data_IF_633646594275
#
_entry.id   IF_633646594275
#
_cell.length_a   1.000
_cell.length_b   1.000
_cell.length_c   1.000
_cell.angle_alpha   90.00
_cell.angle_beta   90.00
_cell.angle_gamma   90.00
#
_symmetry.space_group_name_H-M   'P 1'
#
loop_
_entity.id
_entity.type
_entity.pdbx_description
1 polymer ?
#
# COMPACT_ATOMS: atom_id res chain seq x y z
N UNK A 1 -45.04 2.55 -69.13
CA UNK A 1 -46.22 2.07 -67.82
C UNK A 1 -45.55 1.04 -66.89
N UNK A 2 -45.04 1.38 -65.52
CA UNK A 2 -44.44 0.35 -64.64
C UNK A 2 -42.73 -0.05 -64.86
N UNK A 3 -42.01 0.36 -64.37
CA UNK A 3 -41.92 0.55 -62.84
C UNK A 3 -41.68 -0.72 -62.50
N UNK A 4 -40.48 -1.66 -62.34
CA UNK A 4 -39.88 -2.70 -61.10
C UNK A 4 -38.65 -2.23 -60.41
N UNK A 5 -38.70 -2.52 -59.02
CA UNK A 5 -37.44 -1.81 -58.30
C UNK A 5 -36.63 -3.03 -58.05
N UNK A 6 -35.29 -2.64 -58.47
CA UNK A 6 -34.38 -3.35 -57.46
C UNK A 6 -34.21 -3.85 -56.23
N UNK A 7 -34.44 -4.69 -55.47
CA UNK A 7 -34.22 -4.63 -54.36
C UNK A 7 -32.79 -4.14 -54.03
N UNK A 8 -32.06 -3.57 -53.19
CA UNK A 8 -30.91 -3.11 -52.67
C UNK A 8 -31.12 -3.80 -51.17
N UNK A 9 -30.28 -4.98 -50.94
CA UNK A 9 -29.85 -5.50 -49.58
C UNK A 9 -28.29 -5.00 -49.69
N UNK A 10 -28.69 -4.09 -47.76
CA UNK A 10 -27.45 -3.33 -47.44
C UNK A 10 -27.18 -4.61 -46.16
N UNK A 11 -26.26 -5.36 -46.27
CA UNK A 11 -25.62 -6.09 -45.06
C UNK A 11 -24.86 -5.36 -44.40
N UNK A 12 -24.98 -4.70 -43.31
CA UNK A 12 -24.25 -3.83 -42.40
C UNK A 12 -23.96 -5.33 -41.54
N UNK A 13 -22.22 -5.59 -42.12
CA UNK A 13 -21.51 -6.77 -40.61
C UNK A 13 -20.61 -5.78 -39.97
N UNK A 14 -21.50 -5.54 -39.09
CA UNK A 14 -20.67 -4.83 -37.81
C UNK A 14 -19.28 -5.80 -37.83
N UNK A 15 -18.05 -5.51 -37.80
CA UNK A 15 -16.56 -5.41 -37.44
C UNK A 15 -16.46 -5.54 -35.71
N UNK A 16 -16.34 -6.49 -35.47
CA UNK A 16 -16.19 -6.01 -33.88
C UNK A 16 -14.70 -6.22 -33.90
N UNK A 17 -14.43 -4.70 -33.65
CA UNK A 17 -12.78 -4.86 -33.17
C UNK A 17 -13.17 -5.34 -31.63
N UNK A 18 -12.48 -6.25 -31.40
CA UNK A 18 -12.17 -6.96 -29.73
C UNK A 18 -10.95 -6.38 -29.73
N UNK A 19 -10.93 -5.20 -28.99
CA UNK A 19 -9.67 -4.58 -28.63
C UNK A 19 -9.32 -5.35 -27.32
N UNK A 20 -8.53 -6.00 -27.52
CA UNK A 20 -7.76 -7.01 -26.21
C UNK A 20 -6.86 -6.14 -25.70
N UNK A 21 -7.23 -5.23 -24.59
CA UNK A 21 -6.47 -4.82 -23.76
C UNK A 21 -5.70 -5.70 -22.62
N UNK A 22 -4.11 -5.66 -23.75
CA UNK A 22 -2.92 -6.18 -22.61
C UNK A 22 -2.73 -5.78 -21.78
N UNK A 23 -3.35 -6.25 -20.23
CA UNK A 23 -2.60 -5.69 -19.54
C UNK A 23 -1.51 -6.56 -19.32
N UNK A 24 -0.19 -5.25 -19.56
CA UNK A 24 1.10 -5.60 -19.37
C UNK A 24 1.33 -5.53 -18.09
N UNK A 25 0.98 -7.23 -17.58
CA UNK A 25 1.53 -7.34 -16.23
C UNK A 25 3.17 -7.13 -16.18
N UNK A 26 3.55 -6.13 -15.82
CA UNK A 26 4.62 -5.28 -15.72
C UNK A 26 5.30 -6.64 -14.46
N UNK A 27 6.10 -7.54 -14.32
CA UNK A 27 6.44 -8.21 -13.70
C UNK A 27 7.52 -7.07 -12.63
N UNK A 28 7.37 -6.95 -11.88
CA UNK A 28 7.83 -6.14 -10.93
C UNK A 28 9.13 -6.79 -10.35
N UNK A 29 10.38 -6.54 -10.94
CA UNK A 29 11.38 -7.41 -10.98
C UNK A 29 12.12 -6.99 -9.85
N UNK A 30 11.56 -7.12 -8.47
CA UNK A 30 12.26 -6.49 -7.31
C UNK A 30 13.10 -7.63 -7.04
N UNK A 31 14.67 -7.18 -6.92
CA UNK A 31 15.89 -7.49 -6.71
C UNK A 31 15.49 -7.75 -5.38
N UNK A 32 15.59 -8.79 -4.62
CA UNK A 32 15.02 -9.02 -3.13
C UNK A 32 16.25 -8.36 -2.52
N UNK A 33 16.00 -7.48 -2.13
CA UNK A 33 16.79 -6.51 -0.87
C UNK A 33 16.36 -6.97 0.32
N UNK A 34 17.56 -6.46 1.29
CA UNK A 34 16.87 -6.78 2.57
C UNK A 34 16.10 -5.49 3.47
N UNK A 35 15.52 -5.72 4.21
CA UNK A 35 14.35 -4.78 4.51
C UNK A 35 15.05 -3.51 5.01
N UNK A 36 16.46 -3.21 5.74
CA UNK A 36 16.35 -2.50 5.72
C UNK A 36 16.62 -0.78 4.46
N UNK A 37 17.40 -1.93 3.40
CA UNK A 37 17.97 -0.94 2.30
C UNK A 37 16.41 -0.33 1.92
N UNK A 38 15.16 -1.42 1.60
CA UNK A 38 14.26 -0.81 1.55
C UNK A 38 13.84 0.17 2.04
N UNK A 39 13.43 -0.13 3.41
CA UNK A 39 12.93 0.67 4.33
C UNK A 39 13.31 2.24 4.24
N UNK A 40 14.99 2.30 3.99
CA UNK A 40 15.38 3.60 3.85
C UNK A 40 14.91 4.49 2.48
N UNK A 41 14.77 3.49 1.65
CA UNK A 41 14.11 4.42 0.29
C UNK A 41 12.92 4.87 0.49
N UNK A 42 11.69 3.99 0.95
CA UNK A 42 10.69 3.71 1.07
C UNK A 42 10.23 4.82 1.92
N UNK A 43 10.70 5.29 3.04
CA UNK A 43 10.44 6.03 3.78
C UNK A 43 10.87 7.31 3.60
N UNK A 44 11.81 7.29 3.03
CA UNK A 44 12.73 9.00 1.81
C UNK A 44 11.32 9.41 0.61
N UNK A 45 10.46 8.44 0.02
CA UNK A 45 10.30 9.08 -1.02
C UNK A 45 8.12 8.68 -1.68
N UNK A 46 7.46 9.55 -0.84
CA UNK A 46 6.53 9.15 -1.29
C UNK A 46 5.73 8.87 -2.40
N UNK A 47 6.41 8.81 -3.40
CA UNK A 47 6.48 7.88 -4.94
C UNK A 47 6.60 6.29 -4.61
N UNK A 48 7.53 6.30 -3.51
CA UNK A 48 7.75 4.14 -3.39
C UNK A 48 6.67 4.08 -2.33
N UNK A 49 6.56 5.19 -1.36
CA UNK A 49 5.29 4.93 -0.31
C UNK A 49 3.84 4.32 -0.78
N UNK A 50 3.44 5.23 -2.25
CA UNK A 50 2.45 4.80 -2.85
C UNK A 50 2.62 3.58 -3.42
N UNK A 51 3.61 3.10 -4.15
CA UNK A 51 3.82 2.26 -4.87
C UNK A 51 4.01 0.64 -4.50
N UNK A 52 4.21 0.87 -3.10
CA UNK A 52 4.71 -0.16 -2.30
C UNK A 52 3.44 -0.29 -1.01
N UNK A 53 2.45 0.55 -1.28
CA UNK A 53 1.60 -0.06 0.13
C UNK A 53 0.63 -0.72 -0.88
N UNK A 54 0.07 -1.44 0.13
CA UNK A 54 -1.29 -2.59 -0.17
C UNK A 54 -2.00 -2.04 -0.84
N UNK A 55 -3.16 -2.34 -1.99
CA UNK A 55 -4.22 -1.67 -2.55
C UNK A 55 -5.20 -1.72 -1.09
N UNK A 56 -4.89 -2.35 0.04
CA UNK A 56 -5.76 -2.16 1.35
C UNK A 56 -5.25 -2.80 2.24
N UNK A 57 -4.81 -1.76 3.38
CA UNK A 57 -3.88 -1.70 4.55
C UNK A 57 -4.93 -1.57 5.90
N UNK A 58 -4.06 -2.54 7.02
CA UNK A 58 -4.43 -2.70 8.05
C UNK A 58 -4.22 -1.58 8.66
N UNK A 59 -4.78 -0.57 9.77
CA UNK A 59 -4.49 0.61 10.45
C UNK A 59 -5.40 0.48 11.80
N UNK A 60 -4.09 -0.22 12.44
CA UNK A 60 -4.71 -0.49 14.12
C UNK A 60 -4.24 1.29 14.66
N UNK A 61 -5.19 0.96 16.08
CA UNK A 61 -5.00 2.09 16.58
C UNK A 61 -5.47 1.99 18.21
N UNK A 62 -5.34 3.01 19.50
CA UNK A 62 -5.92 3.05 20.61
C UNK A 62 -7.51 4.22 20.29
N UNK A 63 -8.29 3.50 20.79
CA UNK A 63 -9.54 4.54 21.57
C UNK A 63 -9.52 4.54 22.73
N UNK A 64 -8.74 6.12 22.54
CA UNK A 64 -8.43 6.91 24.28
C UNK A 64 -9.47 7.09 24.68
N UNK A 65 -11.06 7.40 24.12
CA UNK A 65 -11.73 7.71 24.64
C UNK A 65 -12.91 6.12 25.52
N UNK A 66 -12.35 5.40 24.87
CA UNK A 66 -13.15 4.19 25.64
C UNK A 66 -12.97 3.53 26.48
N UNK A 67 -13.53 3.50 28.00
CA UNK A 67 -13.60 3.39 29.39
C UNK A 67 -13.77 1.98 29.56
N UNK A 68 -13.32 1.56 30.46
CA UNK A 68 -12.30 1.87 31.22
C UNK A 68 -10.90 1.88 31.19
N UNK A 69 -10.84 1.28 30.07
CA UNK A 69 -9.38 1.41 29.52
C UNK A 69 -9.55 1.46 28.17
N UNK A 70 -8.37 2.68 27.07
CA UNK A 70 -8.13 2.42 25.60
C UNK A 70 -8.27 1.25 24.88
N UNK A 71 -9.30 1.31 24.23
CA UNK A 71 -9.33 -0.18 23.35
C UNK A 71 -8.62 -0.25 22.09
N UNK A 72 -7.93 -1.04 21.62
CA UNK A 72 -7.64 -1.32 20.22
C UNK A 72 -8.57 -1.26 19.26
N UNK A 73 -8.35 -0.35 18.28
CA UNK A 73 -9.15 -0.54 17.08
C UNK A 73 -8.30 -1.12 15.78
N UNK A 74 -9.38 -1.80 15.03
CA UNK A 74 -8.55 -2.03 13.60
C UNK A 74 -9.22 -1.81 12.58
N UNK A 75 -8.67 -1.19 11.30
CA UNK A 75 -9.58 -0.90 9.96
C UNK A 75 -8.81 -1.50 9.12
N UNK A 76 -10.11 -1.78 7.67
CA UNK A 76 -9.30 -2.02 6.78
C UNK A 76 -9.31 -0.37 5.67
N UNK A 77 -8.49 -0.18 5.31
CA UNK A 77 -8.11 1.40 4.32
C UNK A 77 -8.14 1.01 3.31
N UNK A 78 -8.54 1.29 2.23
CA UNK A 78 -8.37 1.45 0.57
C UNK A 78 -6.72 2.69 0.43
N UNK A 79 -5.94 2.07 -0.42
CA UNK A 79 -4.75 3.14 -0.73
C UNK A 79 -5.48 4.43 -1.15
N UNK A 80 -6.20 4.59 -1.83
CA UNK A 80 -6.90 5.88 -2.12
C UNK A 80 -7.10 6.54 -0.89
N UNK A 81 -7.50 6.19 0.28
CA UNK A 81 -7.69 6.74 1.46
C UNK A 81 -6.49 7.08 2.28
N UNK A 82 -5.53 6.28 2.41
CA UNK A 82 -3.96 6.21 2.93
C UNK A 82 -3.92 7.72 2.79
N UNK A 83 -3.20 8.35 3.98
CA UNK A 83 -2.76 9.95 4.28
C UNK A 83 -1.40 9.63 4.11
N UNK A 84 -0.77 10.29 2.96
CA UNK A 84 0.98 10.63 3.02
C UNK A 84 1.85 11.27 3.74
N UNK A 85 3.08 11.49 4.17
CA UNK A 85 3.51 10.13 4.34
C UNK A 85 3.06 8.78 5.25
N UNK A 86 2.98 7.68 4.66
CA UNK A 86 2.25 7.15 5.73
C UNK A 86 3.57 6.46 6.96
N UNK A 87 5.18 6.40 6.45
CA UNK A 87 6.12 6.28 7.28
C UNK A 87 6.88 7.45 7.24
N UNK A 88 7.61 7.94 8.62
CA UNK A 88 8.49 9.14 8.58
C UNK A 88 10.06 8.93 7.68
N UNK A 89 10.40 9.77 7.22
CA UNK A 89 11.92 9.80 7.25
C UNK A 89 12.63 8.67 8.03
N UNK A 90 13.36 7.78 7.59
CA UNK A 90 14.15 6.84 8.88
C UNK A 90 15.46 8.04 8.69
N UNK A 91 15.99 8.83 8.14
CA UNK A 91 16.94 9.99 8.35
C UNK A 91 16.62 11.28 9.40
N UNK A 92 15.65 11.29 9.60
CA UNK A 92 14.67 12.46 10.66
C UNK A 92 14.59 11.64 12.04
N UNK A 93 14.82 10.84 12.08
CA UNK A 93 14.91 9.61 13.64
C UNK A 93 15.42 10.34 14.60
N UNK A 94 16.49 10.49 14.49
CA UNK A 94 17.45 10.73 15.73
C UNK A 94 17.23 12.30 16.03
N UNK A 95 16.68 13.32 15.13
CA UNK A 95 16.66 14.49 15.42
C UNK A 95 15.28 15.00 16.04
N UNK A 96 14.49 14.00 16.12
CA UNK A 96 13.19 13.68 16.44
C UNK A 96 13.00 13.01 17.67
N UNK A 97 14.06 12.23 18.36
CA UNK A 97 14.48 11.62 19.16
C UNK A 97 13.44 10.33 19.36
N UNK A 98 13.70 9.53 18.40
CA UNK A 98 12.98 8.28 17.65
C UNK A 98 14.60 7.56 17.03
N UNK A 99 13.77 6.64 17.55
CA UNK A 99 14.80 4.94 17.15
C UNK A 99 13.68 4.13 16.17
N UNK A 100 14.49 3.37 15.07
CA UNK A 100 14.10 2.33 14.36
C UNK A 100 14.90 0.85 15.23
N UNK A 101 13.72 -0.29 15.14
CA UNK A 101 14.35 -1.44 15.14
C UNK A 101 13.42 -2.16 14.36
N UNK A 102 13.96 -3.76 14.11
CA UNK A 102 13.75 -4.66 12.75
C UNK A 102 13.31 -5.45 13.74
N UNK A 103 11.83 -6.64 13.83
CA UNK A 103 11.71 -7.93 13.89
C UNK A 103 11.01 -8.52 12.85
N UNK A 104 11.60 -9.69 13.15
CA UNK A 104 10.74 -11.12 12.32
C UNK A 104 9.11 -11.27 12.37
N UNK A 105 8.07 -10.83 11.58
CA UNK A 105 6.84 -11.53 12.02
C UNK A 105 6.69 -13.27 11.05
N UNK A 106 5.07 -13.43 11.06
CA UNK A 106 5.28 -14.52 10.67
C UNK A 106 5.25 -14.63 8.77
N UNK A 107 5.25 -15.84 8.18
CA UNK A 107 5.61 -15.70 7.15
C UNK A 107 6.83 -14.67 6.15
N UNK A 108 7.51 -14.77 7.01
CA UNK A 108 8.57 -14.08 6.52
C UNK A 108 8.84 -12.71 5.91
N UNK A 109 7.64 -11.88 6.65
CA UNK A 109 7.04 -10.84 6.85
C UNK A 109 8.15 -10.44 7.65
N UNK A 110 8.22 -8.84 8.01
CA UNK A 110 9.03 -8.30 8.41
C UNK A 110 8.21 -6.72 9.41
N UNK A 111 8.75 -6.74 10.39
CA UNK A 111 7.80 -5.56 11.37
C UNK A 111 9.40 -4.52 11.46
N UNK A 112 8.72 -2.88 10.97
CA UNK A 112 9.79 -1.87 11.17
C UNK A 112 8.91 -1.38 12.75
N UNK A 113 9.26 -0.94 14.04
CA UNK A 113 9.00 -0.05 14.88
C UNK A 113 9.80 1.29 14.74
N UNK A 114 9.39 2.26 15.26
CA UNK A 114 9.49 3.40 15.16
C UNK A 114 8.99 3.65 16.72
N UNK A 115 10.12 4.65 17.68
CA UNK A 115 9.53 4.60 19.04
C UNK A 115 10.30 5.71 19.72
N UNK A 116 9.80 6.47 20.58
CA UNK A 116 10.42 7.51 20.97
C UNK A 116 11.23 6.62 22.24
N UNK A 117 12.68 7.78 22.53
CA UNK A 117 13.61 7.63 22.95
C UNK A 117 13.47 8.16 24.09
N UNK A 118 12.50 8.60 24.45
CA UNK A 118 12.29 9.47 25.82
C UNK A 118 10.50 9.96 26.03
N UNK A 119 9.79 9.43 25.22
CA UNK A 119 7.98 9.46 25.05
C UNK A 119 7.42 8.38 24.73
N UNK A 120 6.02 8.63 24.49
CA UNK A 120 5.01 7.13 24.67
C UNK A 120 4.40 7.17 22.82
N UNK A 121 5.92 7.44 21.89
CA UNK A 121 5.32 7.13 20.49
C UNK A 121 5.57 5.69 20.67
N UNK A 122 4.94 4.99 19.73
CA UNK A 122 5.20 3.72 19.53
C UNK A 122 4.35 3.18 18.26
N UNK A 123 5.07 3.39 17.05
CA UNK A 123 4.50 2.81 15.94
C UNK A 123 5.49 1.82 14.98
N UNK A 124 4.10 0.40 14.83
CA UNK A 124 4.58 -0.79 14.05
C UNK A 124 4.44 -0.77 12.83
N UNK A 125 4.98 -1.05 11.46
CA UNK A 125 4.87 -1.03 10.44
C UNK A 125 5.45 -2.48 9.75
N UNK A 126 4.03 -2.99 9.12
CA UNK A 126 4.05 -4.60 9.17
C UNK A 126 4.87 -4.27 7.29
N UNK A 127 5.47 -5.52 6.85
CA UNK A 127 5.62 -5.50 5.63
C UNK A 127 6.11 -6.57 5.50
N UNK A 128 4.85 -6.96 3.95
CA UNK A 128 4.70 -8.94 3.54
C UNK A 128 5.93 -8.72 2.25
N UNK A 129 6.43 -10.10 2.31
CA UNK A 129 7.21 -9.64 1.18
C UNK A 129 6.99 -10.69 -0.35
N UNK A 130 6.53 -10.24 -0.65
CA UNK A 130 5.79 -10.73 -2.26
C UNK A 130 5.21 -9.73 -3.20
N UNK A 131 5.99 -9.49 -4.45
CA UNK A 131 6.71 -10.13 -5.01
C UNK A 131 8.67 -9.42 -4.15
N UNK A 132 7.15 -7.70 -3.84
CA UNK A 132 8.44 -6.71 -3.50
C UNK A 132 8.00 -6.94 -1.82
N UNK A 133 8.68 -6.12 -1.32
CA UNK A 133 8.14 -5.57 0.14
C UNK A 133 7.24 -4.41 0.15
N UNK A 134 6.11 -5.01 0.62
CA UNK A 134 5.11 -4.06 0.69
C UNK A 134 4.26 -3.75 2.07
N UNK A 135 4.14 -2.29 2.14
CA UNK A 135 3.37 -2.33 3.58
C UNK A 135 1.94 -2.80 3.03
N UNK A 136 1.75 -3.65 4.71
CA UNK A 136 0.08 -4.61 4.87
C UNK A 136 -0.22 -4.24 5.78
N UNK A 137 0.52 -3.32 7.16
CA UNK A 137 0.03 -2.91 8.07
C UNK A 137 0.66 -1.65 8.94
N UNK A 138 -0.07 -0.76 9.24
CA UNK A 138 0.56 0.32 10.56
C UNK A 138 -0.12 0.61 11.85
N UNK A 139 0.51 0.06 12.35
CA UNK A 139 -0.30 0.24 14.16
C UNK A 139 0.37 1.29 14.78
N UNK A 140 -0.31 2.23 15.53
CA UNK A 140 -0.19 3.24 16.01
C UNK A 140 -0.84 2.85 17.78
N UNK A 141 0.31 2.67 18.56
CA UNK A 141 0.14 2.24 20.09
C UNK A 141 1.07 3.50 20.79
N UNK A 142 1.16 4.65 20.44
CA UNK A 142 1.57 5.75 21.02
C UNK A 142 0.14 6.34 21.83
N UNK A 143 0.82 6.85 23.31
CA UNK A 143 0.35 7.07 24.39
C UNK A 143 0.56 8.49 24.87
#
# INVERSE_FOLDING_TARGET
>A
MLKNALRIFCTAGALVLASQSAFALTTLNCKVEGIENFVTRFSHNIAIQEAQTAKTVIFEGLDMEADPEPKKTSKEVPLADVEWPVMPDMATLERQKLQAEYKDAANGNKIVVIKGTDGGEYMEYEFAKQPCWTLVRVSDQSM
#
